data_IF_132733126097
#
_entry.id   IF_132733126097
#
_cell.length_a   1.000
_cell.length_b   1.000
_cell.length_c   1.000
_cell.angle_alpha   90.00
_cell.angle_beta   90.00
_cell.angle_gamma   90.00
#
_symmetry.space_group_name_H-M   'P 1'
#
loop_
_entity.id
_entity.type
_entity.pdbx_description
1 polymer ?
#
# COMPACT_ATOMS: atom_id res chain seq x y z
N UNK A 1 -7.35 -6.41 7.34
CA UNK A 1 -7.27 -5.24 7.10
C UNK A 1 -5.49 -4.74 7.92
N UNK A 2 -6.05 -5.41 9.48
CA UNK A 2 -4.18 -5.32 10.16
C UNK A 2 -3.09 -5.49 9.41
N UNK A 3 -3.27 -6.60 8.91
CA UNK A 3 -2.18 -7.09 8.02
C UNK A 3 -1.09 -6.89 7.44
N UNK A 4 -2.41 -6.25 6.12
CA UNK A 4 -2.45 -5.88 4.89
C UNK A 4 -1.83 -3.95 5.35
N UNK A 5 -2.29 -3.56 6.37
CA UNK A 5 -1.79 -2.20 7.01
C UNK A 5 -0.57 -2.02 7.01
N UNK A 6 -0.04 -3.37 8.03
CA UNK A 6 1.13 -3.31 8.42
C UNK A 6 2.44 -3.32 7.25
N UNK A 7 1.94 -4.29 6.53
CA UNK A 7 2.82 -5.31 5.63
C UNK A 7 3.33 -3.54 4.69
N UNK A 8 2.89 -2.45 4.37
CA UNK A 8 2.95 -1.83 3.32
C UNK A 8 4.37 -1.00 4.63
N UNK A 9 4.28 -0.49 5.25
CA UNK A 9 5.16 -0.27 5.85
C UNK A 9 6.55 -0.51 6.10
N UNK A 10 6.33 -2.26 6.71
CA UNK A 10 7.05 -3.22 6.86
C UNK A 10 8.31 -3.41 5.40
N UNK A 11 7.41 -3.95 4.62
CA UNK A 11 7.89 -3.84 3.00
C UNK A 11 8.97 -2.62 2.44
N UNK A 12 8.38 -1.46 2.60
CA UNK A 12 9.48 -0.01 2.69
C UNK A 12 10.36 0.02 3.16
N UNK A 13 10.33 -0.20 4.31
CA UNK A 13 11.70 -0.16 5.64
C UNK A 13 12.05 -1.69 4.89
N UNK A 14 12.04 -2.73 5.05
CA UNK A 14 13.09 -3.64 4.55
C UNK A 14 13.23 -3.70 2.95
N UNK A 15 12.95 -3.20 1.83
CA UNK A 15 13.43 -2.83 1.22
C UNK A 15 14.27 -2.10 0.87
N UNK A 16 14.12 -0.48 1.74
CA UNK A 16 15.54 0.32 2.40
C UNK A 16 16.59 -0.11 3.04
N UNK A 17 16.43 -1.25 3.49
CA UNK A 17 17.81 -1.97 4.13
C UNK A 17 18.18 -2.83 3.13
N UNK A 18 17.79 -3.11 1.83
CA UNK A 18 18.92 -3.67 0.42
C UNK A 18 19.60 -3.30 0.11
N UNK A 19 20.85 -3.79 -0.74
CA UNK A 19 21.65 -3.28 -1.82
C UNK A 19 21.28 -2.69 -2.84
N UNK A 20 20.61 -3.06 -3.26
CA UNK A 20 20.11 -2.84 -5.12
C UNK A 20 19.21 -2.14 -4.94
N UNK A 21 19.07 -0.87 -5.73
CA UNK A 21 17.78 -0.55 -6.55
C UNK A 21 16.78 -1.27 -6.92
N UNK A 22 17.21 -3.10 -7.46
CA UNK A 22 16.31 -3.93 -8.08
C UNK A 22 15.60 -4.58 -6.97
N UNK A 23 16.38 -5.08 -5.72
CA UNK A 23 15.81 -5.36 -4.53
C UNK A 23 14.74 -4.34 -3.93
N UNK A 24 15.32 -3.61 -4.07
CA UNK A 24 14.39 -2.08 -2.98
C UNK A 24 13.12 -2.03 -4.34
N UNK A 25 13.37 -2.26 -5.42
CA UNK A 25 11.61 -1.75 -6.14
C UNK A 25 10.58 -3.28 -6.10
N UNK A 26 11.10 -4.57 -5.70
CA UNK A 26 10.81 -5.74 -5.59
C UNK A 26 9.98 -5.80 -4.34
N UNK A 27 10.51 -4.88 -2.91
CA UNK A 27 9.86 -4.69 -1.84
C UNK A 27 8.81 -4.03 -2.26
N UNK A 28 9.07 -2.86 -2.83
CA UNK A 28 8.55 -1.82 -3.18
C UNK A 28 6.94 -1.56 -3.62
N UNK A 29 7.23 -2.87 -4.93
CA UNK A 29 5.97 -3.99 -5.49
C UNK A 29 5.04 -4.96 -4.35
N UNK A 30 5.67 -5.39 -3.37
CA UNK A 30 4.68 -5.80 -2.57
C UNK A 30 4.26 -4.99 -1.19
N UNK A 31 4.69 -3.76 -0.95
CA UNK A 31 4.19 -2.85 -0.51
C UNK A 31 3.15 -2.49 -1.48
N UNK A 32 2.61 -2.02 -2.78
CA UNK A 32 2.27 -1.66 -3.59
C UNK A 32 0.62 -2.73 -3.51
N UNK A 33 1.37 -3.81 -3.90
CA UNK A 33 0.15 -4.90 -4.03
C UNK A 33 -0.54 -5.19 -2.47
N UNK A 34 0.16 -4.73 -1.42
CA UNK A 34 -0.67 -4.91 -0.27
C UNK A 34 -1.42 -3.56 -0.20
N UNK A 35 -0.90 -2.37 0.16
CA UNK A 35 -1.74 -1.26 -0.36
C UNK A 35 -3.45 -1.59 -1.10
N UNK A 36 -3.41 -2.00 -2.57
CA UNK A 36 -4.42 -2.75 -3.06
C UNK A 36 -5.67 -3.70 -2.64
N UNK A 37 -4.51 -4.65 -1.92
CA UNK A 37 -4.98 -5.84 -0.90
C UNK A 37 -6.32 -5.06 0.42
N UNK A 38 -5.30 -3.96 1.23
CA UNK A 38 -6.11 -3.21 1.82
C UNK A 38 -7.38 -2.37 0.79
N UNK A 39 -7.48 -1.50 0.26
CA UNK A 39 -8.17 -0.98 -0.17
C UNK A 39 -9.63 -2.19 -0.65
N UNK A 40 -9.18 -3.15 -1.18
CA UNK A 40 -10.17 -4.09 -1.46
C UNK A 40 -10.97 -4.35 -0.16
N UNK A 41 -10.16 -4.73 0.67
CA UNK A 41 -11.00 -5.24 1.91
C UNK A 41 -11.96 -3.84 2.59
N UNK A 42 -11.33 -2.57 2.46
CA UNK A 42 -12.08 -1.77 3.38
C UNK A 42 -13.78 -1.56 2.44
N UNK A 43 -13.36 -1.92 0.84
CA UNK A 43 -14.60 -1.81 0.14
C UNK A 43 -15.71 -3.28 0.37
N UNK A 44 -14.76 -3.99 0.65
CA UNK A 44 -15.91 -5.55 1.41
C UNK A 44 -16.38 -4.78 2.40
N UNK A 45 -15.48 -4.37 3.51
CA UNK A 45 -16.21 -3.97 4.65
C UNK A 45 -16.87 -3.16 4.61
N UNK A 46 -17.43 -2.23 3.79
CA UNK A 46 -18.47 -1.27 3.36
C UNK A 46 -19.87 -2.11 3.25
N UNK A 47 -19.36 -3.26 2.05
CA UNK A 47 -20.43 -3.99 1.41
C UNK A 47 -21.19 -4.76 2.65
N UNK A 48 -20.59 -5.36 3.40
CA UNK A 48 -21.08 -5.95 4.63
C UNK A 48 -21.59 -4.77 5.63
N UNK A 49 -21.58 -3.60 5.78
CA UNK A 49 -22.30 -2.71 6.64
C UNK A 49 -21.36 -2.47 7.65
N UNK A 50 -19.85 -3.01 7.76
CA UNK A 50 -19.08 -2.75 9.38
C UNK A 50 -18.67 -1.42 9.14
N UNK A 51 -18.70 -0.60 8.06
CA UNK A 51 -18.16 0.80 8.06
C UNK A 51 -19.29 1.56 7.25
N UNK A 52 -19.54 3.16 7.45
CA UNK A 52 -19.69 3.97 6.41
C UNK A 52 -19.07 4.54 4.89
N UNK A 53 -19.88 4.46 4.14
CA UNK A 53 -19.69 5.61 3.21
C UNK A 53 -17.97 6.94 3.11
N UNK A 54 -18.42 7.48 4.43
CA UNK A 54 -17.75 8.51 4.75
C UNK A 54 -16.42 8.03 5.14
N UNK A 55 -16.51 6.65 5.76
CA UNK A 55 -15.37 6.20 6.26
C UNK A 55 -14.25 5.79 5.57
N UNK A 56 -15.15 4.83 4.37
CA UNK A 56 -14.92 4.22 3.14
C UNK A 56 -14.11 5.25 1.95
N UNK A 57 -14.26 6.23 1.98
CA UNK A 57 -13.96 7.12 1.02
C UNK A 57 -12.91 8.15 1.78
N UNK A 58 -13.03 8.58 3.15
CA UNK A 58 -12.05 8.82 3.98
C UNK A 58 -10.57 8.24 3.85
N UNK A 59 -10.67 6.79 3.56
CA UNK A 59 -9.92 5.75 3.96
C UNK A 59 -8.93 5.79 2.46
N UNK A 60 -9.91 5.42 1.94
CA UNK A 60 -9.44 5.37 0.09
C UNK A 60 -8.72 6.29 -0.11
N UNK A 61 -8.99 7.82 0.06
CA UNK A 61 -7.87 9.10 -0.21
C UNK A 61 -7.12 8.63 0.16
N UNK A 62 -6.52 7.99 1.36
CA UNK A 62 -5.28 8.42 2.20
C UNK A 62 -4.59 6.77 1.25
N UNK A 63 -5.49 5.59 1.04
CA UNK A 63 -4.79 4.47 0.50
C UNK A 63 -4.17 5.21 -0.70
N UNK A 64 -4.93 5.53 -1.77
CA UNK A 64 -4.59 6.43 -2.61
C UNK A 64 -3.52 7.03 -2.86
N UNK A 65 -3.17 7.97 -2.02
CA UNK A 65 -1.95 9.12 -1.48
C UNK A 65 -0.48 7.87 -1.65
N UNK A 66 -0.94 7.02 -0.77
CA UNK A 66 0.44 6.22 -0.53
C UNK A 66 0.34 5.43 -1.52
N UNK A 67 -0.53 4.65 -2.66
CA UNK A 67 -0.23 4.20 -3.79
C UNK A 67 0.77 4.77 -4.59
N UNK A 68 0.23 5.98 -5.37
CA UNK A 68 1.28 7.20 -5.42
C UNK A 68 2.54 7.74 -5.49
N UNK A 69 2.66 7.71 -3.74
CA UNK A 69 3.93 7.74 -3.56
C UNK A 69 4.71 6.00 -3.66
N UNK A 70 4.90 5.33 -3.45
CA UNK A 70 5.12 4.26 -3.61
C UNK A 70 5.55 4.08 -5.27
N UNK A 71 4.45 4.41 -5.92
CA UNK A 71 5.20 4.54 -7.68
C UNK A 71 5.63 5.28 -8.14
N UNK A 72 5.55 6.48 -7.41
CA UNK A 72 6.75 7.72 -7.54
C UNK A 72 7.69 7.16 -6.98
N UNK A 73 7.80 6.46 -6.34
CA UNK A 73 9.60 6.15 -5.88
C UNK A 73 9.92 5.12 -6.31
N UNK A 74 9.55 4.02 -6.95
CA UNK A 74 9.34 2.84 -7.96
C UNK A 74 9.97 3.46 -8.83
N UNK A 75 9.44 4.63 -9.80
CA UNK A 75 9.86 5.07 -10.87
C UNK A 75 11.15 6.13 -10.82
N UNK A 76 11.69 6.61 -9.54
CA UNK A 76 12.92 6.95 -9.40
C UNK A 76 13.91 6.68 -9.14
N UNK A 77 14.07 4.75 -9.23
CA UNK A 77 14.84 3.95 -9.02
C UNK A 77 15.78 3.71 -10.01
N UNK A 78 15.37 3.90 -11.26
CA UNK A 78 15.63 3.65 -12.52
C UNK A 78 16.26 2.56 -12.78
N UNK A 79 15.31 1.25 -12.36
CA UNK A 79 15.49 -0.46 -12.68
C UNK A 79 14.95 -0.73 -13.59
#
# INVERSE_FOLDING_TARGET
MVRAGISIPSNIAEGCGRKSNKELYQFLSIALGSSFELETQFIVAKEFGYITQETLDAVCIQITEIQKMIYGFQKSLNV
#
